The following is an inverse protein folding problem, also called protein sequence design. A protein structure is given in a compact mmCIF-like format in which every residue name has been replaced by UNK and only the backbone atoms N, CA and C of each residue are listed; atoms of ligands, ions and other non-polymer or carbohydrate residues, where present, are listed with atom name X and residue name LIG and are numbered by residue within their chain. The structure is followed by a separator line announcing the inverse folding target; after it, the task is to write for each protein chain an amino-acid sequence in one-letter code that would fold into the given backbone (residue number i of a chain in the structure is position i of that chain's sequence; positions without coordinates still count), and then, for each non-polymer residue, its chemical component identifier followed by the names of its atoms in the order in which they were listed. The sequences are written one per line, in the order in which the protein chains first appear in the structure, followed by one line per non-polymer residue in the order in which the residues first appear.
data_IF_607174261238
#
_entry.id   IF_607174261238
#
_cell.length_a   1.000
_cell.length_b   1.000
_cell.length_c   1.000
_cell.angle_alpha   90.00
_cell.angle_beta   90.00
_cell.angle_gamma   90.00
#
_symmetry.space_group_name_H-M   'P 1'
#
loop_
_entity.id
_entity.type
_entity.pdbx_description
1 polymer ?
#
# COMPACT_ATOMS: atom_id res chain seq x y z
N UNK A 1 22.55 1.53 10.90
CA UNK A 1 22.10 2.08 9.81
C UNK A 1 20.70 1.03 9.99
N UNK A 2 19.24 1.12 10.42
CA UNK A 2 18.11 0.20 10.01
C UNK A 2 17.92 -0.27 8.95
N UNK A 3 18.10 -2.53 9.10
CA UNK A 3 17.73 -2.55 8.00
C UNK A 3 16.25 -3.00 7.83
N UNK A 4 15.53 -2.51 6.90
CA UNK A 4 14.57 -3.16 5.90
C UNK A 4 14.28 -4.39 5.58
N UNK A 5 12.94 -4.63 6.00
CA UNK A 5 12.77 -6.25 5.95
C UNK A 5 11.22 -6.00 5.28
N UNK A 6 11.10 -7.17 4.40
CA UNK A 6 9.69 -7.41 4.11
C UNK A 6 8.31 -7.23 5.00
N UNK A 7 8.32 -7.32 6.39
CA UNK A 7 7.44 -7.09 6.54
C UNK A 7 7.46 -4.94 7.15
N UNK A 8 8.22 -4.49 6.60
CA UNK A 8 8.26 -3.42 6.63
C UNK A 8 7.43 -2.31 5.26
N UNK A 9 7.06 -3.15 4.43
CA UNK A 9 6.47 -3.15 3.64
C UNK A 9 4.32 -3.51 3.30
N UNK A 10 4.00 -2.56 2.82
CA UNK A 10 2.26 -2.86 2.55
C UNK A 10 2.26 -3.17 1.17
N UNK A 11 1.48 -4.57 0.74
CA UNK A 11 1.43 -4.92 -0.93
C UNK A 11 -0.65 -4.56 -1.46
N UNK A 12 -0.15 -3.61 -1.23
CA UNK A 12 -2.10 -3.38 -1.84
C UNK A 12 -2.40 -3.97 -2.93
N UNK A 13 -3.48 -5.19 -3.08
CA UNK A 13 -3.61 -5.63 -4.43
C UNK A 13 -5.23 -5.33 -5.02
N UNK A 14 -5.90 -4.31 -4.03
CA UNK A 14 -6.93 -3.36 -3.73
C UNK A 14 -6.63 -2.38 -4.35
N UNK A 15 -7.71 -2.37 -5.85
CA UNK A 15 -7.82 -0.68 -7.21
C UNK A 15 -8.41 0.06 -6.06
N UNK A 16 -9.18 -0.01 -5.32
CA UNK A 16 -9.97 0.65 -4.66
C UNK A 16 -9.41 1.63 -3.37
N UNK A 17 -8.25 0.71 -2.63
CA UNK A 17 -7.67 1.24 -1.59
C UNK A 17 -6.30 2.03 -2.22
N UNK A 18 -5.93 1.77 -3.54
CA UNK A 18 -4.99 2.02 -4.44
C UNK A 18 -5.37 3.57 -4.89
N UNK A 19 -6.55 3.77 -5.11
CA UNK A 19 -7.40 5.15 -5.52
C UNK A 19 -7.47 5.95 -3.91
N UNK A 20 -7.99 5.62 -3.13
CA UNK A 20 -7.71 5.96 -1.63
C UNK A 20 -6.20 6.78 -1.13
N UNK A 21 -5.79 5.64 -1.42
CA UNK A 21 -4.12 6.02 -0.90
C UNK A 21 -3.47 7.19 -1.82
N UNK A 22 -3.81 7.47 -2.84
CA UNK A 22 -3.27 8.14 -3.74
C UNK A 22 -3.98 9.92 -3.38
N UNK A 23 -5.62 9.77 -3.29
CA UNK A 23 -6.12 10.39 -3.17
C UNK A 23 -5.77 11.34 -1.52
N UNK A 24 -5.43 10.61 -0.61
CA UNK A 24 -4.67 10.61 0.82
C UNK A 24 -3.45 11.18 0.44
N UNK A 25 -2.86 11.56 -0.74
CA UNK A 25 -1.44 12.06 -0.47
C UNK A 25 -0.24 11.13 -0.67
N UNK A 26 -0.68 9.64 -0.36
CA UNK A 26 0.25 8.49 -0.53
C UNK A 26 0.87 8.02 -1.54
N UNK A 27 1.80 7.92 -1.82
CA UNK A 27 2.65 7.87 -3.20
C UNK A 27 3.64 6.01 -2.74
N UNK A 28 3.08 5.17 -3.90
CA UNK A 28 3.45 3.77 -3.80
C UNK A 28 4.80 3.89 -4.03
N UNK A 29 5.80 3.01 -3.91
CA UNK A 29 7.00 2.88 -4.03
C UNK A 29 7.16 2.15 -5.25
N UNK A 30 6.67 1.28 -5.41
CA UNK A 30 6.91 0.37 -6.79
C UNK A 30 5.27 0.01 -6.99
N UNK A 31 4.87 0.14 -8.43
CA UNK A 31 3.85 -0.57 -9.16
C UNK A 31 4.28 -1.86 -9.53
N UNK A 32 3.59 -3.16 -9.31
CA UNK A 32 4.18 -4.75 -10.27
C UNK A 32 2.97 -5.23 -10.25
N UNK A 33 3.25 -6.35 -11.51
CA UNK A 33 2.45 -7.12 -11.70
C UNK A 33 3.10 -8.90 -11.28
N UNK A 34 2.06 -9.31 -10.75
CA UNK A 34 2.48 -10.65 -10.34
C UNK A 34 2.12 -11.32 -11.38
N UNK A 35 3.23 -12.68 -11.45
CA UNK A 35 3.66 -13.10 -12.52
C UNK A 35 2.70 -14.85 -12.50
N UNK A 36 2.02 -15.03 -11.22
CA UNK A 36 1.54 -16.38 -11.31
C UNK A 36 -0.38 -15.86 -12.03
N UNK A 37 -0.48 -14.64 -11.38
CA UNK A 37 -2.38 -14.68 -11.61
C UNK A 37 -2.51 -13.18 -12.82
N UNK A 38 -0.94 -12.84 -12.86
CA UNK A 38 -1.14 -11.49 -13.53
C UNK A 38 -1.72 -10.57 -12.73
N UNK A 39 -1.85 -10.51 -11.52
CA UNK A 39 -2.87 -9.48 -10.92
C UNK A 39 -1.64 -7.82 -10.61
N UNK A 40 -2.14 -6.91 -10.77
CA UNK A 40 -1.57 -5.79 -10.54
C UNK A 40 -1.51 -5.16 -8.86
N UNK A 41 -0.70 -4.93 -8.93
CA UNK A 41 0.16 -4.51 -6.92
C UNK A 41 0.90 -3.26 -6.69
N UNK A 42 0.31 -2.24 -5.73
CA UNK A 42 1.63 -0.96 -5.73
C UNK A 42 1.51 -1.55 -4.33
N UNK A 43 3.09 -1.61 -3.53
CA UNK A 43 3.62 -1.46 -2.44
C UNK A 43 4.30 -0.45 -2.14
N UNK A 44 3.99 -0.11 -0.54
CA UNK A 44 4.07 1.38 0.20
C UNK A 44 4.77 0.81 1.34
N UNK A 45 5.28 2.03 1.68
CA UNK A 45 6.21 1.83 3.33
C UNK A 45 5.61 1.77 4.09
N UNK A 46 5.51 0.75 5.26
CA UNK A 46 4.75 1.19 6.25
C UNK A 46 5.37 1.82 7.04
N UNK A 47 4.60 3.56 6.75
CA UNK A 47 4.64 4.83 7.72
C UNK A 47 3.88 4.76 8.10
N UNK A 48 3.41 6.08 9.42
CA UNK A 48 2.49 6.36 10.46
C UNK A 48 1.19 6.98 9.54
N UNK A 49 1.62 7.66 8.68
CA UNK A 49 0.92 8.50 7.55
C UNK A 49 0.14 6.92 6.69
N UNK A 50 0.83 6.09 6.56
CA UNK A 50 -0.13 4.77 5.91
C UNK A 50 -0.61 4.38 6.94
N UNK A 51 -0.44 3.57 7.93
CA UNK A 51 -1.35 2.96 8.90
C UNK A 51 -2.66 4.26 9.12
N UNK A 52 -2.03 5.18 9.42
CA UNK A 52 -3.58 6.27 9.94
C UNK A 52 -4.55 6.41 8.85
N UNK A 53 -4.20 6.36 7.11
CA UNK A 53 -4.95 6.22 6.42
C UNK A 53 -5.65 4.80 6.05
N UNK A 54 -5.04 3.73 6.56
CA UNK A 54 -5.52 2.14 6.47
C UNK A 54 -6.71 2.30 7.25
N UNK A 55 -6.51 2.76 8.43
CA UNK A 55 -7.59 2.74 9.74
C UNK A 55 -8.91 3.89 9.06
N UNK A 56 -8.28 4.74 8.70
CA UNK A 56 -9.49 5.98 7.48
C UNK A 56 -10.66 5.03 7.16
N UNK A 57 -9.54 4.21 6.33
CA UNK A 57 -10.16 3.31 5.02
C UNK A 57 -11.46 2.55 5.40
N UNK A 58 -10.67 1.85 6.66
CA UNK A 58 -11.56 0.43 7.31
C UNK A 58 -12.62 1.36 8.47
N UNK A 59 -13.10 2.45 9.02
CA UNK A 59 -14.03 3.26 9.37
C UNK A 59 -15.01 3.62 8.95
N UNK A 60 -14.61 3.90 7.03
CA UNK A 60 -15.29 3.97 5.58
C UNK A 60 -16.30 3.07 5.58
N UNK A 61 -15.97 1.95 5.10
CA UNK A 61 -16.53 0.50 5.10
C UNK A 61 -16.99 -0.61 5.96
#
# INVERSE_FOLDING_TARGET
MKQLTEQDFFFCFTKKLSIFLKEEGISYIIKAKSIKDNAIYTVYQKTDELQRALDKYKEIN
#
